data_IF_510101008641
#
_entry.id   IF_510101008641
#
_cell.length_a   1.000
_cell.length_b   1.000
_cell.length_c   1.000
_cell.angle_alpha   90.00
_cell.angle_beta   90.00
_cell.angle_gamma   90.00
#
_symmetry.space_group_name_H-M   'P 1'
#
loop_
_entity.id
_entity.type
_entity.pdbx_description
1 polymer ?
#
# COMPACT_ATOMS: atom_id res chain seq x y z
N UNK A 1 -12.38 -54.92 -36.18
CA UNK A 1 -12.21 -53.89 -36.88
C UNK A 1 -13.66 -52.85 -36.46
N UNK A 2 -13.53 -51.63 -35.89
CA UNK A 2 -14.67 -50.79 -35.90
C UNK A 2 -13.78 -49.40 -35.42
N UNK A 3 -13.25 -48.59 -35.67
CA UNK A 3 -13.22 -46.95 -35.91
C UNK A 3 -13.20 -46.19 -34.17
N UNK A 4 -12.02 -45.72 -33.98
CA UNK A 4 -11.69 -44.57 -32.80
C UNK A 4 -12.73 -43.15 -33.61
N UNK A 5 -13.44 -42.53 -32.59
CA UNK A 5 -13.32 -41.34 -32.74
C UNK A 5 -12.21 -40.24 -32.32
N UNK A 6 -11.90 -39.62 -33.06
CA UNK A 6 -10.70 -38.55 -32.97
C UNK A 6 -11.05 -37.28 -31.98
N UNK A 7 -10.11 -36.49 -31.12
CA UNK A 7 -10.22 -35.21 -30.73
C UNK A 7 -11.65 -34.69 -31.19
N UNK A 8 -11.78 -34.32 -29.78
CA UNK A 8 -12.52 -32.71 -29.98
C UNK A 8 -11.67 -31.37 -28.45
N UNK A 9 -10.86 -30.94 -29.55
CA UNK A 9 -10.17 -29.82 -28.22
C UNK A 9 -11.11 -28.93 -27.38
N UNK A 10 -11.29 -28.86 -25.97
CA UNK A 10 -11.66 -27.57 -25.44
C UNK A 10 -10.22 -26.96 -24.63
N UNK A 11 -9.42 -26.08 -25.63
CA UNK A 11 -8.52 -25.18 -24.74
C UNK A 11 -8.69 -23.81 -25.47
N UNK A 12 -9.91 -23.49 -24.33
CA UNK A 12 -10.34 -22.08 -24.07
C UNK A 12 -10.30 -21.86 -22.48
N UNK A 13 -9.05 -20.85 -22.47
CA UNK A 13 -9.16 -20.15 -21.28
C UNK A 13 -7.74 -20.26 -20.80
N UNK A 14 -6.65 -19.22 -20.60
CA UNK A 14 -7.26 -17.79 -20.50
C UNK A 14 -6.19 -17.17 -21.50
N UNK A 15 -6.37 -16.33 -22.76
CA UNK A 15 -6.17 -15.10 -22.86
C UNK A 15 -6.49 -14.16 -22.35
N UNK A 16 -5.38 -13.65 -21.10
CA UNK A 16 -6.13 -12.79 -20.35
C UNK A 16 -4.88 -12.02 -19.05
N UNK A 17 -3.58 -12.46 -19.61
CA UNK A 17 -2.41 -11.53 -18.93
C UNK A 17 -1.84 -11.01 -19.83
N UNK A 18 -1.85 -10.77 -20.79
CA UNK A 18 -1.11 -9.46 -21.86
C UNK A 18 -1.47 -8.54 -21.93
N UNK A 19 -2.52 -7.89 -21.09
CA UNK A 19 -2.69 -6.36 -21.09
C UNK A 19 -2.11 -5.57 -20.20
N UNK A 20 -1.29 -6.19 -19.40
CA UNK A 20 -0.29 -4.91 -18.57
C UNK A 20 0.87 -4.56 -19.34
N UNK A 21 0.73 -4.58 -20.12
CA UNK A 21 1.74 -3.70 -21.13
C UNK A 21 1.49 -3.11 -22.23
N UNK A 22 0.65 -2.18 -21.53
CA UNK A 22 0.68 -0.31 -22.33
C UNK A 22 0.15 0.51 -21.71
N UNK A 23 0.85 0.85 -20.94
CA UNK A 23 0.23 2.45 -20.51
C UNK A 23 1.21 2.92 -20.78
N UNK A 24 1.07 4.14 -22.06
CA UNK A 24 1.47 5.37 -22.56
C UNK A 24 2.57 6.01 -21.29
N UNK A 25 3.71 6.19 -21.65
CA UNK A 25 4.77 6.81 -21.27
C UNK A 25 4.38 8.47 -21.67
N UNK A 26 3.27 8.33 -20.79
CA UNK A 26 3.17 10.23 -20.04
C UNK A 26 4.27 10.52 -19.02
N UNK A 27 5.27 11.64 -19.09
CA UNK A 27 6.42 11.71 -18.52
C UNK A 27 5.87 12.02 -16.81
N UNK A 28 6.47 10.96 -16.20
CA UNK A 28 6.55 11.00 -14.72
C UNK A 28 7.15 11.87 -14.41
N UNK A 29 6.19 13.06 -13.22
CA UNK A 29 7.08 14.02 -12.88
C UNK A 29 8.02 13.58 -11.38
N UNK A 30 9.07 13.81 -11.89
CA UNK A 30 10.30 12.87 -10.61
C UNK A 30 10.23 13.61 -9.75
N UNK A 31 9.91 14.85 -9.46
CA UNK A 31 9.60 15.69 -8.35
C UNK A 31 8.72 15.39 -7.48
N UNK A 32 7.78 14.65 -7.84
CA UNK A 32 6.18 13.97 -7.05
C UNK A 32 6.83 12.52 -6.76
N UNK A 33 7.58 11.57 -7.32
CA UNK A 33 7.83 10.40 -7.77
C UNK A 33 8.51 9.76 -6.71
N UNK A 34 8.18 9.20 -5.71
CA UNK A 34 8.99 8.73 -4.75
C UNK A 34 10.34 7.53 -5.68
N UNK A 35 11.75 7.51 -5.63
CA UNK A 35 12.42 6.79 -5.46
C UNK A 35 12.81 5.45 -4.48
N UNK A 36 12.00 4.32 -5.28
CA UNK A 36 12.35 3.16 -4.33
C UNK A 36 13.46 2.15 -4.63
N UNK A 37 14.91 2.97 -5.09
CA UNK A 37 15.77 2.60 -4.99
C UNK A 37 16.54 2.67 -3.76
N UNK A 38 16.35 3.90 -3.18
CA UNK A 38 16.99 4.10 -1.99
C UNK A 38 16.18 4.18 -0.81
N UNK A 39 16.31 3.01 0.10
CA UNK A 39 15.61 3.24 1.57
C UNK A 39 15.71 4.29 1.85
N UNK A 40 14.63 5.13 2.19
CA UNK A 40 14.21 6.52 2.85
C UNK A 40 13.84 5.72 4.65
N UNK A 41 15.25 5.52 5.07
CA UNK A 41 15.11 5.26 6.64
C UNK A 41 16.55 5.78 7.32
N UNK A 42 17.10 6.46 6.77
CA UNK A 42 18.33 6.82 7.54
C UNK A 42 18.88 7.82 7.95
N UNK A 43 17.76 8.70 8.19
CA UNK A 43 17.87 10.03 8.45
C UNK A 43 16.53 11.08 9.88
N UNK A 44 16.43 10.59 10.52
CA UNK A 44 15.93 11.28 11.49
C UNK A 44 15.93 10.00 12.37
N UNK A 45 15.76 10.07 13.78
CA UNK A 45 15.57 9.77 15.33
C UNK A 45 14.08 8.61 15.08
N UNK A 46 14.76 7.19 14.77
CA UNK A 46 13.76 6.45 14.07
C UNK A 46 12.13 6.70 14.68
N UNK A 47 11.63 7.04 14.01
CA UNK A 47 10.07 7.45 14.22
C UNK A 47 9.38 6.05 14.23
N UNK A 48 8.67 5.37 15.02
CA UNK A 48 7.92 4.25 15.18
C UNK A 48 7.09 4.01 13.99
N UNK A 49 6.85 4.91 13.24
CA UNK A 49 5.89 5.27 11.98
C UNK A 49 6.47 4.57 10.97
N UNK A 50 7.96 4.68 10.66
CA UNK A 50 8.79 4.00 9.37
C UNK A 50 7.92 3.17 9.12
N UNK A 51 7.84 2.11 9.19
CA UNK A 51 7.64 0.99 8.43
C UNK A 51 6.13 0.83 8.19
N UNK A 52 5.46 1.63 8.67
CA UNK A 52 3.85 1.38 8.19
C UNK A 52 4.02 2.43 7.18
N UNK A 53 4.81 4.26 7.06
CA UNK A 53 5.12 4.77 6.48
C UNK A 53 5.31 4.14 4.92
N UNK A 54 6.50 3.28 5.17
CA UNK A 54 6.94 2.49 4.00
C UNK A 54 6.43 1.92 3.59
N UNK A 55 5.75 1.03 4.28
CA UNK A 55 4.74 -0.25 3.71
C UNK A 55 3.51 0.50 2.61
N UNK A 56 2.90 1.65 3.50
CA UNK A 56 1.70 2.44 2.82
C UNK A 56 2.23 2.91 1.28
N UNK A 57 3.81 3.55 1.30
CA UNK A 57 3.90 3.97 0.01
C UNK A 57 4.67 2.95 -0.82
N UNK A 58 4.67 2.06 -1.01
CA UNK A 58 5.19 1.02 -1.68
C UNK A 58 3.92 0.52 -2.35
N UNK A 59 2.36 -0.16 -1.33
CA UNK A 59 1.71 -0.50 -2.04
C UNK A 59 0.25 1.02 -2.46
N UNK A 60 0.65 1.90 -2.08
CA UNK A 60 0.07 2.77 -2.53
C UNK A 60 0.45 2.95 -4.18
N UNK A 61 1.47 3.11 -4.39
CA UNK A 61 2.49 2.87 -5.72
C UNK A 61 2.08 2.01 -6.29
N UNK A 62 2.01 0.85 -5.84
CA UNK A 62 2.10 -0.71 -6.40
C UNK A 62 0.08 -0.56 -6.96
N UNK A 63 -0.77 -0.32 -6.28
CA UNK A 63 -2.04 -0.05 -6.62
C UNK A 63 -2.47 1.23 -7.06
N UNK A 64 -1.88 2.26 -7.71
CA UNK A 64 -1.91 3.56 -7.87
C UNK A 64 -2.87 3.28 -9.33
N UNK A 65 -2.40 2.37 -9.83
CA UNK A 65 -2.94 2.14 -11.39
C UNK A 65 -4.25 1.69 -11.47
N UNK A 66 -5.33 1.16 -10.66
CA UNK A 66 -6.44 1.09 -10.29
C UNK A 66 -7.28 2.32 -10.58
N UNK A 67 -8.99 1.33 -11.18
CA UNK A 67 -9.70 2.41 -11.86
C UNK A 67 -10.50 2.93 -10.31
N UNK A 68 -10.56 2.00 -8.70
CA UNK A 68 -11.05 2.55 -7.75
C UNK A 68 -10.68 4.13 -7.66
N UNK A 69 -11.70 4.56 -6.97
CA UNK A 69 -11.37 6.14 -6.10
C UNK A 69 -10.09 5.75 -4.57
N UNK A 70 -9.44 7.26 -4.44
CA UNK A 70 -8.49 7.11 -4.22
C UNK A 70 -8.72 6.49 -2.56
N UNK A 71 -9.85 6.71 -1.92
CA UNK A 71 -9.82 6.23 -0.79
C UNK A 71 -10.49 4.79 -0.37
N UNK A 72 -10.61 4.10 -1.85
CA UNK A 72 -10.95 2.74 -1.55
C UNK A 72 -9.75 1.81 -1.90
N UNK A 73 -8.73 2.99 -2.85
CA UNK A 73 -7.14 2.21 -2.93
C UNK A 73 -6.93 2.36 -1.55
N UNK A 74 -6.77 3.60 -0.79
CA UNK A 74 -6.01 3.87 0.57
C UNK A 74 -6.19 2.68 1.73
N UNK A 75 -7.79 2.33 1.20
CA UNK A 75 -8.37 1.34 2.14
C UNK A 75 -7.49 -0.09 1.94
N UNK A 76 -7.49 -0.30 0.81
CA UNK A 76 -6.97 -1.86 0.51
C UNK A 76 -4.86 -1.95 0.75
N UNK A 77 -4.73 -0.03 0.86
CA UNK A 77 -3.27 -0.48 1.00
C UNK A 77 -3.23 -0.25 2.89
N UNK A 78 -3.93 0.37 3.30
CA UNK A 78 -3.97 -0.09 4.98
C UNK A 78 -4.07 -1.58 5.02
N UNK A 79 -4.96 -2.19 4.90
CA UNK A 79 -5.37 -3.50 4.89
C UNK A 79 -4.05 -4.67 4.66
N UNK A 80 -3.43 -4.05 3.49
CA UNK A 80 -2.19 -4.85 2.97
C UNK A 80 -1.34 -4.61 4.07
N UNK A 81 -1.24 -3.53 4.86
CA UNK A 81 -0.13 -2.99 5.66
C UNK A 81 -0.44 -3.80 7.57
N UNK A 82 -1.54 -3.97 7.93
CA UNK A 82 -1.78 -4.67 8.59
C UNK A 82 -1.12 -5.41 9.51
N UNK A 83 -0.26 -6.08 9.14
CA UNK A 83 1.23 -6.79 9.96
C UNK A 83 2.22 -5.69 10.29
N UNK A 84 2.36 -4.57 9.54
CA UNK A 84 3.14 -3.54 10.11
C UNK A 84 2.66 -2.44 11.12
N UNK A 85 1.10 -2.35 10.79
CA UNK A 85 0.33 -1.41 11.69
C UNK A 85 0.09 -2.49 12.90
N UNK A 86 0.02 -3.61 13.13
CA UNK A 86 0.14 -4.64 14.34
C UNK A 86 1.27 -4.44 15.05
N UNK A 87 2.44 -4.59 14.38
CA UNK A 87 3.39 -4.46 15.21
C UNK A 87 3.54 -3.10 15.83
N UNK A 88 3.21 -1.73 15.42
CA UNK A 88 3.35 -0.45 15.79
C UNK A 88 2.16 -0.59 16.82
N UNK A 89 1.17 -0.77 16.70
CA UNK A 89 0.20 -1.07 17.70
C UNK A 89 0.49 -1.72 19.41
N UNK A 90 1.07 -2.83 18.77
CA UNK A 90 1.69 -3.72 20.07
C UNK A 90 2.87 -2.68 20.55
N UNK A 91 3.82 -2.11 20.04
CA UNK A 91 5.24 -1.25 20.43
C UNK A 91 4.03 -0.63 21.22
N UNK A 92 3.32 0.47 21.30
CA UNK A 92 3.01 1.55 21.99
C UNK A 92 1.98 1.08 22.90
N UNK A 93 1.19 -0.25 22.92
CA UNK A 93 0.55 -0.78 24.19
C UNK A 93 1.62 -1.08 25.30
N UNK A 94 3.01 -1.41 24.87
CA UNK A 94 3.86 -1.91 25.99
C UNK A 94 4.64 -0.45 26.41
N UNK A 95 4.51 0.94 26.33
CA UNK A 95 4.77 1.80 26.58
C UNK A 95 3.68 2.43 27.31
N UNK A 96 2.67 1.81 27.48
CA UNK A 96 1.35 2.71 28.42
C UNK A 96 1.59 2.15 29.62
N UNK A 97 1.96 2.91 30.84
CA UNK A 97 1.81 2.64 32.20
C UNK A 97 0.36 2.20 32.34
N UNK A 98 -0.38 1.61 33.80
CA UNK A 98 -1.50 1.87 34.09
C UNK A 98 -2.32 2.58 34.19
N UNK A 99 -3.16 3.77 33.36
CA UNK A 99 -4.02 4.16 33.50
C UNK A 99 -3.99 5.12 31.99
N UNK A 100 -3.76 4.64 30.58
CA UNK A 100 -3.32 5.55 29.67
C UNK A 100 -4.51 6.09 29.07
N UNK A 101 -4.21 7.06 29.33
CA UNK A 101 -6.45 7.98 28.73
C UNK A 101 -6.13 8.52 27.78
N UNK A 102 -7.86 8.29 27.64
CA UNK A 102 -7.95 8.59 26.07
C UNK A 102 -7.73 10.70 26.10
N UNK A 103 -6.47 11.03 25.07
CA UNK A 103 -6.33 11.81 24.69
C UNK A 103 -7.42 12.66 23.91
N UNK A 104 -7.34 13.86 24.33
CA UNK A 104 -8.08 14.74 23.02
C UNK A 104 -7.65 14.54 21.62
N UNK A 105 -7.86 14.33 20.52
CA UNK A 105 -7.81 14.36 19.05
C UNK A 105 -7.42 15.72 19.19
N UNK A 106 -6.21 16.45 18.25
CA UNK A 106 -6.01 17.82 18.22
C UNK A 106 -6.75 18.00 17.07
N UNK A 107 -7.34 17.34 16.07
CA UNK A 107 -7.55 17.55 15.23
C UNK A 107 -9.62 17.71 15.17
N UNK A 108 -9.82 16.69 15.63
CA UNK A 108 -11.75 16.53 16.22
C UNK A 108 -11.45 17.16 17.41
N UNK A 109 -11.02 17.69 18.30
CA UNK A 109 -11.54 17.76 19.66
C UNK A 109 -12.72 16.45 20.62
N UNK A 110 -12.29 15.32 19.89
CA UNK A 110 -13.08 14.05 20.29
C UNK A 110 -11.95 13.17 21.09
N UNK A 111 -12.62 12.40 21.87
CA UNK A 111 -11.42 11.70 22.65
C UNK A 111 -11.30 10.61 21.84
N UNK A 112 -9.64 10.14 21.56
CA UNK A 112 -9.04 9.21 20.81
C UNK A 112 -8.39 8.29 21.56
N UNK A 113 -8.01 7.33 21.01
CA UNK A 113 -6.65 6.56 21.74
C UNK A 113 -5.34 6.05 20.83
N UNK A 114 -4.67 5.93 21.28
CA UNK A 114 -3.16 5.91 20.29
C UNK A 114 -3.18 4.94 19.38
N UNK A 115 -4.18 3.17 19.15
CA UNK A 115 -4.73 2.27 18.08
C UNK A 115 -5.71 3.56 17.16
N UNK A 116 -6.37 4.02 17.45
CA UNK A 116 -7.10 5.10 16.71
C UNK A 116 -6.76 6.14 15.80
N UNK A 117 -5.02 6.76 16.29
CA UNK A 117 -4.74 7.93 16.08
C UNK A 117 -3.20 7.06 14.41
N UNK A 118 -3.10 5.81 15.09
CA UNK A 118 -2.16 4.97 13.93
C UNK A 118 -2.97 4.78 12.74
N UNK A 119 -4.08 4.15 12.91
CA UNK A 119 -5.01 3.74 11.90
C UNK A 119 -4.78 5.26 11.20
N UNK A 120 -6.01 6.28 11.71
CA UNK A 120 -5.98 7.25 10.83
C UNK A 120 -4.66 8.10 10.47
N UNK A 121 -3.70 7.77 11.05
CA UNK A 121 -2.35 8.05 10.54
C UNK A 121 -1.97 7.01 8.74
N UNK A 122 -2.09 6.22 9.05
CA UNK A 122 -1.82 4.92 7.98
C UNK A 122 -2.76 5.19 6.76
N UNK A 123 -4.01 5.66 7.17
CA UNK A 123 -5.02 5.91 5.78
C UNK A 123 -4.60 7.62 5.41
N UNK A 124 -4.21 8.03 6.39
CA UNK A 124 -3.19 9.59 5.42
C UNK A 124 -2.78 9.41 4.99
N UNK A 125 -1.12 8.59 5.01
CA UNK A 125 -0.48 8.79 4.46
C UNK A 125 -0.84 7.67 3.22
N UNK A 126 -1.84 6.77 3.00
CA UNK A 126 -2.42 5.65 2.23
C UNK A 126 -2.72 6.71 1.13
N UNK A 127 -3.89 7.54 1.78
CA UNK A 127 -4.21 8.19 0.95
C UNK A 127 -3.45 9.34 -0.45
N UNK A 128 -2.29 9.85 1.06
CA UNK A 128 -1.37 11.41 -0.44
C UNK A 128 -0.43 10.15 -0.74
N UNK A 129 -0.05 9.04 -0.66
CA UNK A 129 0.60 8.64 -1.65
C UNK A 129 0.29 7.75 -2.95
N UNK A 130 -1.32 7.47 -2.85
CA UNK A 130 -1.67 7.05 -3.92
C UNK A 130 -1.91 8.29 -4.94
N UNK A 131 -2.34 9.76 -3.86
CA UNK A 131 -2.99 10.90 -4.81
C UNK A 131 -1.55 11.34 -5.71
N UNK A 132 -0.46 11.40 -4.86
CA UNK A 132 0.61 11.59 -5.59
C UNK A 132 1.16 10.53 -6.75
N UNK A 133 0.78 9.64 -6.40
CA UNK A 133 1.46 8.22 -7.40
C UNK A 133 0.29 8.69 -9.18
N UNK A 134 -0.63 8.86 -8.44
CA UNK A 134 -1.61 9.01 -9.45
C UNK A 134 -1.40 10.39 -10.80
N UNK A 135 -0.87 11.30 -9.48
CA UNK A 135 -1.18 12.47 -9.99
C UNK A 135 0.43 12.90 -11.00
N UNK A 136 1.41 12.40 -10.44
CA UNK A 136 2.54 11.86 -11.11
C UNK A 136 2.95 11.36 -12.17
N UNK A 137 1.61 10.34 -12.37
CA UNK A 137 1.65 9.06 -13.08
C UNK A 137 2.97 8.06 -12.90
N UNK A 138 3.81 8.14 -11.48
CA UNK A 138 4.60 7.32 -11.08
C UNK A 138 4.51 5.89 -11.20
N UNK A 139 5.61 5.31 -11.67
CA UNK A 139 5.77 3.90 -12.05
C UNK A 139 5.91 3.05 -10.43
N UNK A 140 5.45 2.17 -10.82
CA UNK A 140 5.55 1.17 -9.19
C UNK A 140 6.54 0.48 -9.17
N UNK A 141 6.68 0.59 -7.61
CA UNK A 141 8.02 -0.53 -6.76
C UNK A 141 8.05 -1.73 -7.67
N UNK A 142 9.54 -2.21 -7.78
CA UNK A 142 9.56 -3.54 -7.74
C UNK A 142 8.52 -4.54 -7.12
N UNK A 143 8.10 -5.55 -7.79
CA UNK A 143 7.38 -6.66 -7.42
C UNK A 143 8.22 -8.13 -6.74
N UNK A 144 7.93 -8.81 -5.80
CA UNK A 144 8.57 -9.90 -5.95
C UNK A 144 7.31 -11.12 -5.20
N UNK A 145 7.17 -12.01 -5.33
CA UNK A 145 6.36 -12.71 -5.13
C UNK A 145 4.93 -12.19 -5.21
N UNK A 146 4.45 -11.50 -5.46
CA UNK A 146 2.45 -10.95 -5.65
C UNK A 146 3.57 -9.21 -4.42
N UNK A 147 4.37 -9.46 -3.80
CA UNK A 147 4.07 -8.26 -2.88
C UNK A 147 5.47 -7.20 -3.77
N UNK A 148 5.12 -5.60 -3.08
CA UNK A 148 6.25 -4.83 -3.28
C UNK A 148 7.74 -5.36 -2.86
N UNK A 149 8.39 -5.11 -3.57
CA UNK A 149 10.01 -5.74 -2.53
C UNK A 149 10.25 -4.55 -1.74
N UNK A 150 11.14 -4.93 -0.90
CA UNK A 150 11.62 -4.42 1.01
C UNK A 150 10.66 -4.20 1.26
N UNK A 151 9.24 -4.91 1.30
CA UNK A 151 8.51 -5.03 2.83
C UNK A 151 8.55 -6.52 3.40
#
# INVERSE_FOLDING_TARGET
MIRKPVMAALAIAALGLAACEDRHEAMANPKICADFKTNPGASAAADPSTPVEECARRWAYSLAGSKDSAEVVADAVVAACAPALGKWNQASLGQTAPGAEQALSLTTGQPTNPLAEHNAFAQGRALLYVVEARAGRCKPPPVSNGVPAGL
#
